data_IF_796674676012
#
_entry.id   IF_796674676012
#
_cell.length_a   1.000
_cell.length_b   1.000
_cell.length_c   1.000
_cell.angle_alpha   90.00
_cell.angle_beta   90.00
_cell.angle_gamma   90.00
#
_symmetry.space_group_name_H-M   'P 1'
#
loop_
_entity.id
_entity.type
_entity.pdbx_description
1 polymer ?
#
# COMPACT_ATOMS: atom_id res chain seq x y z
N UNK A 1 14.35 49.10 6.56
CA UNK A 1 14.05 47.95 7.32
C UNK A 1 13.04 47.25 6.91
N UNK A 2 13.54 46.28 5.73
CA UNK A 2 12.14 45.97 4.67
C UNK A 2 12.54 44.53 4.90
N UNK A 3 11.51 44.22 5.82
CA UNK A 3 11.45 42.44 6.27
C UNK A 3 10.31 41.80 5.21
N UNK A 4 11.17 40.98 4.20
CA UNK A 4 10.67 40.22 3.26
C UNK A 4 10.14 38.86 3.59
N UNK A 5 8.77 38.72 3.76
CA UNK A 5 7.39 37.80 4.20
C UNK A 5 8.17 36.48 2.99
N UNK A 6 8.71 35.57 3.01
CA UNK A 6 8.65 34.56 2.11
C UNK A 6 7.73 33.74 2.24
N UNK A 7 6.50 33.37 1.78
CA UNK A 7 5.19 32.66 1.46
C UNK A 7 5.93 31.62 0.49
N UNK A 8 5.91 30.49 1.76
CA UNK A 8 6.32 29.61 1.29
C UNK A 8 5.30 28.80 1.03
N UNK A 9 4.78 28.67 -0.61
CA UNK A 9 3.65 27.88 -1.24
C UNK A 9 3.84 26.21 -1.79
N UNK A 10 3.58 25.89 -0.68
CA UNK A 10 3.68 24.41 -0.75
C UNK A 10 2.67 24.15 -1.72
N UNK A 11 3.32 24.00 -3.49
CA UNK A 11 2.59 23.23 -4.45
C UNK A 11 2.32 21.90 -4.16
N UNK A 12 0.99 21.66 -4.10
CA UNK A 12 0.79 20.19 -3.96
C UNK A 12 0.33 19.91 -5.29
N UNK A 13 1.39 19.34 -5.55
CA UNK A 13 1.37 18.75 -7.32
C UNK A 13 0.65 17.48 -7.06
N UNK A 14 -0.54 17.58 -8.29
CA UNK A 14 -1.72 16.40 -8.46
C UNK A 14 -1.07 15.52 -8.41
N UNK A 15 -1.68 14.43 -7.45
CA UNK A 15 -1.10 13.23 -7.87
C UNK A 15 -2.03 12.27 -8.92
N UNK A 16 -1.42 12.20 -9.72
CA UNK A 16 -2.37 11.60 -10.75
C UNK A 16 -2.81 10.32 -10.86
N UNK A 17 -4.13 10.35 -10.33
CA UNK A 17 -4.56 9.01 -10.16
C UNK A 17 -3.87 7.63 -11.18
N UNK A 18 -3.13 7.35 -10.59
CA UNK A 18 -2.91 5.77 -11.01
C UNK A 18 -3.56 4.72 -11.23
N UNK A 19 -4.18 4.00 -12.43
CA UNK A 19 -4.92 2.60 -12.05
C UNK A 19 -3.70 1.64 -12.18
N UNK A 20 -3.75 0.90 -11.42
CA UNK A 20 -2.97 -0.87 -11.42
C UNK A 20 -3.66 -1.75 -11.41
N UNK A 21 -3.54 -2.68 -12.29
CA UNK A 21 -4.02 -4.29 -12.56
C UNK A 21 -3.52 -4.89 -11.13
N UNK A 22 -4.72 -4.92 -10.12
CA UNK A 22 -4.69 -6.05 -9.73
C UNK A 22 -5.06 -7.40 -10.00
N UNK A 23 -3.90 -8.59 -9.38
CA UNK A 23 -4.56 -9.81 -9.77
C UNK A 23 -5.35 -10.44 -8.47
N UNK A 24 -6.88 -10.98 -9.51
CA UNK A 24 -7.87 -11.30 -8.98
C UNK A 24 -8.70 -10.47 -8.78
N UNK A 25 -8.84 -9.20 -8.87
CA UNK A 25 -9.59 -7.84 -8.71
C UNK A 25 -10.25 -7.37 -10.22
N UNK A 26 -8.67 -6.75 -10.73
CA UNK A 26 -8.80 -6.17 -11.89
C UNK A 26 -8.32 -5.06 -11.75
N UNK A 27 -8.55 -3.77 -12.13
CA UNK A 27 -7.96 -2.82 -12.32
C UNK A 27 -8.64 -1.77 -11.15
N UNK A 28 -7.69 -0.96 -10.17
CA UNK A 28 -7.49 -0.43 -9.04
C UNK A 28 -7.35 1.25 -9.29
N UNK A 29 -7.93 2.38 -8.90
CA UNK A 29 -7.64 3.29 -9.02
C UNK A 29 -6.96 4.26 -7.59
N UNK A 30 -5.60 4.04 -7.68
CA UNK A 30 -4.96 4.68 -6.31
C UNK A 30 -5.06 5.86 -5.86
N UNK A 31 -5.71 6.87 -6.69
CA UNK A 31 -6.28 8.21 -6.05
C UNK A 31 -6.44 8.34 -4.06
N UNK A 32 -7.06 7.42 -3.93
CA UNK A 32 -7.53 7.23 -2.31
C UNK A 32 -6.26 6.84 -1.64
N UNK A 33 -5.16 6.26 -2.11
CA UNK A 33 -4.25 5.61 -1.54
C UNK A 33 -2.83 5.94 -1.17
N UNK A 34 -2.38 6.02 -0.26
CA UNK A 34 -0.95 6.38 0.10
C UNK A 34 0.02 5.30 -0.04
N UNK A 35 0.72 5.88 -1.13
CA UNK A 35 1.81 5.16 -2.22
C UNK A 35 3.38 4.98 -1.44
N UNK A 36 4.13 4.02 -1.47
CA UNK A 36 5.07 4.24 -1.04
C UNK A 36 5.97 3.09 -2.18
N UNK A 37 7.29 3.53 -2.95
CA UNK A 37 7.97 2.85 -3.30
C UNK A 37 8.93 2.33 -2.82
N UNK A 38 9.46 0.92 -2.74
CA UNK A 38 10.26 0.10 -1.58
C UNK A 38 11.52 -0.30 -2.49
N UNK A 39 13.07 0.85 -2.18
CA UNK A 39 14.01 -0.03 -2.78
C UNK A 39 14.89 -1.08 -2.11
N UNK A 40 14.52 -0.64 -0.44
CA UNK A 40 15.41 -1.72 0.52
C UNK A 40 15.08 -3.74 0.04
N UNK A 41 14.09 -3.99 -0.74
CA UNK A 41 13.94 -5.00 -1.09
C UNK A 41 13.42 -5.40 -2.42
N UNK A 42 13.98 -6.42 -3.13
CA UNK A 42 13.73 -6.92 -4.50
C UNK A 42 12.29 -7.96 -4.95
N UNK A 43 12.06 -8.27 -3.87
CA UNK A 43 10.49 -8.78 -3.43
C UNK A 43 9.33 -8.17 -3.66
N UNK A 44 9.06 -6.88 -2.40
CA UNK A 44 8.35 -5.89 -2.31
C UNK A 44 9.01 -4.74 -2.47
N UNK A 45 8.07 -4.47 -3.81
CA UNK A 45 8.70 -3.24 -4.92
C UNK A 45 7.44 -1.53 -4.83
N UNK A 46 6.53 -1.89 -4.26
CA UNK A 46 5.82 -0.78 -3.83
C UNK A 46 4.86 -1.20 -2.91
N UNK A 47 4.53 -0.54 -1.95
CA UNK A 47 3.14 -0.17 -1.36
C UNK A 47 2.15 0.45 -1.09
N UNK A 48 1.42 0.21 -1.79
CA UNK A 48 -0.08 1.47 -1.43
C UNK A 48 -1.19 1.28 -0.37
N UNK A 49 -1.52 1.90 0.07
CA UNK A 49 -2.72 1.39 1.29
C UNK A 49 -3.70 2.93 1.39
N UNK A 50 -5.00 2.24 1.54
CA UNK A 50 -6.31 2.98 1.71
C UNK A 50 -6.44 2.71 3.31
N UNK A 51 -6.49 3.84 4.19
CA UNK A 51 -6.59 4.16 5.69
C UNK A 51 -8.15 3.68 5.95
N UNK A 52 -8.54 4.44 5.02
CA UNK A 52 -9.85 4.24 5.77
C UNK A 52 -10.96 3.14 5.44
N UNK A 53 -10.39 2.56 4.32
CA UNK A 53 -10.91 0.60 3.81
C UNK A 53 -10.01 -0.26 4.58
N UNK A 54 -8.81 -0.07 5.21
CA UNK A 54 -7.95 -1.06 5.56
C UNK A 54 -7.52 -1.82 4.58
N UNK A 55 -7.61 -1.39 3.45
CA UNK A 55 -6.95 -2.13 2.01
C UNK A 55 -5.80 -2.18 1.80
N UNK A 56 -4.93 -2.96 1.56
CA UNK A 56 -3.73 -2.60 1.03
C UNK A 56 -3.39 -3.10 -0.66
N UNK A 57 -2.55 -2.30 -1.30
CA UNK A 57 -2.29 -3.39 -2.59
C UNK A 57 -0.96 -3.08 -2.81
N UNK A 58 -0.34 -4.02 -2.76
CA UNK A 58 0.88 -4.55 -2.40
C UNK A 58 1.90 -5.02 -3.92
N UNK A 59 3.07 -4.39 -4.59
CA UNK A 59 3.41 -5.01 -5.93
C UNK A 59 4.45 -5.95 -5.37
N UNK A 60 4.76 -7.23 -5.74
CA UNK A 60 5.27 -8.44 -5.53
C UNK A 60 6.00 -8.36 -6.71
N UNK A 61 7.57 -8.07 -6.72
CA UNK A 61 8.18 -8.31 -8.32
C UNK A 61 7.71 -7.36 -9.36
N UNK A 62 6.57 -7.76 -9.76
CA UNK A 62 5.83 -7.07 -11.19
C UNK A 62 4.16 -7.23 -10.88
N UNK A 63 3.78 -7.77 -10.03
CA UNK A 63 2.60 -7.83 -9.96
C UNK A 63 2.06 -7.84 -8.39
N UNK A 64 0.85 -6.80 -8.76
CA UNK A 64 0.29 -6.31 -7.52
C UNK A 64 -0.99 -6.94 -7.27
N UNK A 65 -0.77 -7.41 -5.82
CA UNK A 65 -2.11 -8.53 -4.82
C UNK A 65 -2.79 -7.15 -3.89
N UNK A 66 -3.74 -7.32 -3.29
CA UNK A 66 -4.33 -6.95 -2.82
C UNK A 66 -4.83 -7.66 -1.10
N UNK A 67 -4.93 -7.01 -0.04
CA UNK A 67 -4.74 -7.14 1.07
C UNK A 67 -6.08 -6.60 1.85
N UNK A 68 -7.05 -7.21 2.15
CA UNK A 68 -8.60 -6.56 2.83
C UNK A 68 -8.31 -6.20 4.46
N UNK A 69 -8.81 -5.69 4.66
CA UNK A 69 -9.02 -5.47 6.54
C UNK A 69 -7.68 -5.21 7.05
N UNK A 70 -6.65 -5.05 6.11
CA UNK A 70 -5.11 -5.15 7.07
C UNK A 70 -5.18 -3.61 7.73
N UNK A 71 -4.78 -4.03 9.17
CA UNK A 71 -4.77 -3.30 10.19
C UNK A 71 -3.84 -1.94 10.29
N UNK A 72 -3.99 -0.43 10.26
CA UNK A 72 -2.74 0.25 9.78
C UNK A 72 -1.64 -0.11 10.78
N UNK A 73 -1.78 -1.10 12.14
CA UNK A 73 -0.59 -0.87 12.38
C UNK A 73 0.49 -2.69 12.16
N UNK A 74 -0.25 -3.09 11.79
CA UNK A 74 0.73 -4.19 11.02
C UNK A 74 0.78 -3.28 9.92
N UNK A 75 -0.05 -2.35 8.91
CA UNK A 75 1.28 -2.26 7.66
C UNK A 75 1.84 -1.38 8.15
N UNK A 76 2.47 -0.39 9.58
CA UNK A 76 3.55 0.00 10.27
C UNK A 76 4.73 -0.87 10.48
N UNK A 77 4.04 -1.68 11.48
CA UNK A 77 5.37 -3.03 11.56
C UNK A 77 5.63 -3.71 10.41
N UNK A 78 5.50 -3.80 9.29
CA UNK A 78 5.77 -4.40 7.88
C UNK A 78 6.52 -3.04 7.11
N UNK A 79 6.26 -2.08 7.16
CA UNK A 79 7.05 -1.02 6.52
C UNK A 79 8.24 -0.80 7.56
N UNK A 80 8.05 -0.86 8.82
CA UNK A 80 9.46 -1.15 9.83
C UNK A 80 10.47 -2.30 9.96
N UNK A 81 9.76 -3.56 9.37
CA UNK A 81 10.40 -4.80 9.86
C UNK A 81 11.35 -4.95 8.95
N UNK A 82 12.69 -5.31 9.92
CA UNK A 82 14.87 -5.50 8.94
C UNK A 82 13.83 -6.42 7.66
N UNK A 83 13.70 -7.59 7.54
CA UNK A 83 13.34 -8.18 6.72
C UNK A 83 11.76 -7.97 5.96
N UNK A 84 11.13 -7.46 4.67
CA UNK A 84 9.78 -7.33 4.56
C UNK A 84 9.76 -8.64 3.70
N UNK A 85 10.35 -9.29 3.11
CA UNK A 85 9.84 -10.72 2.62
C UNK A 85 9.53 -11.51 4.26
N UNK A 86 10.42 -11.92 5.09
CA UNK A 86 10.23 -12.70 6.18
C UNK A 86 9.02 -12.08 6.87
N UNK A 87 8.49 -10.64 6.97
CA UNK A 87 6.80 -10.19 7.57
C UNK A 87 6.06 -10.71 7.06
N UNK A 88 6.40 -10.32 5.45
CA UNK A 88 5.17 -10.62 4.42
C UNK A 88 4.73 -11.83 4.46
N UNK A 89 5.73 -12.94 4.63
CA UNK A 89 5.48 -14.12 4.57
C UNK A 89 4.89 -15.11 5.93
N UNK A 90 5.26 -14.13 6.66
CA UNK A 90 4.99 -15.01 8.28
C UNK A 90 3.67 -14.11 8.89
N UNK A 91 2.48 -12.84 8.52
CA UNK A 91 2.04 -12.20 9.26
C UNK A 91 1.18 -11.17 7.80
N UNK A 92 1.53 -11.37 6.59
CA UNK A 92 0.62 -11.00 5.51
C UNK A 92 0.13 -11.93 4.41
N UNK A 93 0.94 -12.46 4.31
CA UNK A 93 0.46 -13.60 3.37
C UNK A 93 -0.19 -15.25 4.24
N UNK A 94 0.55 -15.33 5.45
CA UNK A 94 0.30 -16.74 6.31
C UNK A 94 0.78 -17.97 5.59
N UNK A 95 0.30 -18.87 6.19
CA UNK A 95 0.68 -20.68 5.74
C UNK A 95 -0.57 -21.28 5.26
N UNK A 96 -2.06 -20.41 4.83
CA UNK A 96 -3.18 -21.18 4.75
C UNK A 96 -3.54 -20.65 3.04
N UNK A 97 -4.67 -21.57 3.08
CA UNK A 97 -4.65 -21.38 1.58
C UNK A 97 -5.95 -19.94 1.27
N UNK A 98 -6.17 -19.77 2.69
CA UNK A 98 -6.66 -17.96 3.04
C UNK A 98 -5.54 -17.48 3.94
N UNK A 99 -4.92 -16.23 3.64
CA UNK A 99 -4.25 -15.47 4.64
C UNK A 99 -4.97 -15.01 5.65
N UNK A 100 -4.27 -13.73 6.64
CA UNK A 100 -5.19 -13.84 7.81
C UNK A 100 -6.29 -12.07 6.96
N UNK A 101 -5.71 -12.01 5.83
CA UNK A 101 -6.36 -10.21 5.07
C UNK A 101 -6.57 -10.73 3.46
N UNK A 102 -6.87 -12.09 3.02
CA UNK A 102 -7.26 -12.87 1.93
C UNK A 102 -8.61 -12.13 1.58
N UNK A 103 -8.81 -11.31 0.98
CA UNK A 103 -9.83 -10.40 -0.03
C UNK A 103 -10.86 -11.41 -0.50
N UNK A 104 -11.05 -12.57 -0.36
CA UNK A 104 -11.78 -13.77 -0.90
C UNK A 104 -12.40 -14.22 0.50
N UNK A 105 -12.16 -13.63 1.83
CA UNK A 105 -12.87 -13.91 3.32
C UNK A 105 -12.67 -12.49 3.83
N UNK A 106 -12.67 -11.63 3.24
CA UNK A 106 -12.62 -10.25 3.94
C UNK A 106 -13.40 -9.56 2.76
N UNK A 107 -14.28 -8.16 3.25
CA UNK A 107 -14.81 -7.38 2.20
C UNK A 107 -13.72 -6.54 1.74
N UNK A 108 -13.87 -6.33 -0.13
CA UNK A 108 -13.35 -6.27 -0.82
C UNK A 108 -13.91 -4.28 -1.38
N UNK A 109 -13.23 -3.28 -0.90
CA UNK A 109 -13.72 -1.94 -1.05
C UNK A 109 -14.49 -2.33 -2.53
N UNK A 110 -15.03 -1.36 -2.95
CA UNK A 110 -15.71 -0.84 -4.24
C UNK A 110 -15.09 1.03 -4.31
N UNK A 111 -14.79 0.94 -5.19
CA UNK A 111 -14.51 1.91 -6.08
C UNK A 111 -14.69 2.63 -7.18
#
# INVERSE_FOLDING_TARGET
MVAALALLSFYLLPSHGETVNVKYRGPVDLKSFACNDISRSSFITRVCYDRAERYMIIRLNAIYYHYCELPPAILRTFLDAPSMGSFYNQRIKGTGLDGPFDCRTHPVPEY
#
